data_IF_597252753745
#
_entry.id   IF_597252753745
#
_cell.length_a   1.000
_cell.length_b   1.000
_cell.length_c   1.000
_cell.angle_alpha   90.00
_cell.angle_beta   90.00
_cell.angle_gamma   90.00
#
_symmetry.space_group_name_H-M   'P 1'
#
loop_
_entity.id
_entity.type
_entity.pdbx_description
1 polymer ?
#
# COMPACT_ATOMS: atom_id res chain seq x y z
N UNK A 1 -41.49 -5.36 -42.81
CA UNK A 1 -40.79 -4.31 -41.83
C UNK A 1 -41.20 -4.44 -40.55
N UNK A 2 -40.34 -5.88 -39.46
CA UNK A 2 -41.03 -6.16 -38.51
C UNK A 2 -39.55 -6.29 -37.59
N UNK A 3 -38.72 -5.23 -37.29
CA UNK A 3 -37.59 -4.85 -35.95
C UNK A 3 -38.38 -5.45 -34.61
N UNK A 4 -37.91 -7.10 -34.32
CA UNK A 4 -38.59 -7.63 -33.47
C UNK A 4 -37.02 -7.05 -32.63
N UNK A 5 -38.17 -5.87 -31.91
CA UNK A 5 -37.24 -5.48 -30.38
C UNK A 5 -36.95 -6.70 -29.77
N UNK A 6 -35.26 -7.36 -29.86
CA UNK A 6 -34.44 -8.48 -28.55
C UNK A 6 -35.26 -7.97 -27.50
N UNK A 7 -35.50 -8.59 -26.58
CA UNK A 7 -35.60 -8.27 -25.14
C UNK A 7 -34.85 -7.53 -25.00
N UNK A 8 -35.62 -6.33 -24.28
CA UNK A 8 -35.04 -4.86 -23.09
C UNK A 8 -34.40 -5.95 -21.88
N UNK A 9 -33.67 -6.87 -21.90
CA UNK A 9 -32.92 -6.96 -20.55
C UNK A 9 -32.09 -5.85 -19.92
N UNK A 10 -33.19 -5.72 -18.61
CA UNK A 10 -32.91 -4.20 -17.57
C UNK A 10 -31.16 -4.44 -17.57
N UNK A 11 -30.79 -3.27 -18.04
CA UNK A 11 -29.49 -3.36 -17.87
C UNK A 11 -29.00 -3.15 -16.50
N UNK A 12 -29.82 -2.44 -16.19
CA UNK A 12 -30.04 -2.05 -14.63
C UNK A 12 -30.30 -3.22 -13.26
N UNK A 13 -30.52 -4.69 -14.31
CA UNK A 13 -30.53 -6.25 -13.23
C UNK A 13 -29.41 -6.37 -12.59
N UNK A 14 -29.33 -6.84 -11.16
CA UNK A 14 -27.99 -7.12 -10.62
C UNK A 14 -28.25 -8.57 -10.68
N UNK A 15 -26.63 -8.97 -11.54
CA UNK A 15 -26.19 -10.13 -11.48
C UNK A 15 -25.37 -11.15 -10.57
N UNK A 16 -25.91 -11.87 -10.30
CA UNK A 16 -25.15 -12.59 -8.94
C UNK A 16 -24.01 -12.68 -8.90
N UNK A 17 -23.14 -12.89 -10.33
CA UNK A 17 -21.88 -13.10 -10.28
C UNK A 17 -20.63 -11.61 -10.79
N UNK A 18 -21.80 -10.81 -10.48
CA UNK A 18 -21.15 -8.91 -10.87
C UNK A 18 -20.88 -8.55 -9.09
N UNK A 19 -19.76 -8.20 -8.63
CA UNK A 19 -19.03 -7.49 -7.55
C UNK A 19 -19.63 -5.70 -8.13
N UNK A 20 -20.47 -5.57 -7.08
CA UNK A 20 -20.78 -3.95 -7.11
C UNK A 20 -20.29 -2.68 -6.12
N UNK A 21 -19.74 -3.57 -5.00
CA UNK A 21 -19.07 -2.70 -4.09
C UNK A 21 -18.18 -2.60 -4.63
N UNK A 22 -17.59 -1.35 -4.40
CA UNK A 22 -16.43 -0.77 -5.11
C UNK A 22 -14.82 -0.86 -4.10
N UNK A 23 -14.00 -2.38 -4.66
CA UNK A 23 -13.00 -2.01 -3.60
C UNK A 23 -12.67 -0.87 -3.01
N UNK A 24 -12.33 -1.27 -1.33
CA UNK A 24 -11.87 -0.35 -0.73
C UNK A 24 -10.04 -0.52 -1.15
N UNK A 25 -9.34 -0.17 -2.05
CA UNK A 25 -8.07 0.03 -2.71
C UNK A 25 -6.99 0.60 -1.30
N UNK A 26 -6.20 -0.96 -0.80
CA UNK A 26 -5.32 -0.49 -0.14
C UNK A 26 -4.31 -0.73 -0.36
N UNK A 27 -3.39 0.85 -0.16
CA UNK A 27 -2.02 1.17 -0.63
C UNK A 27 -1.06 0.94 0.41
N UNK A 28 -0.11 0.20 0.24
CA UNK A 28 1.28 0.15 1.20
C UNK A 28 2.49 1.04 0.38
N UNK A 29 3.01 1.64 1.61
CA UNK A 29 4.10 2.75 1.13
C UNK A 29 5.16 2.39 2.06
N UNK A 30 6.50 1.63 1.28
CA UNK A 30 7.40 1.77 2.21
C UNK A 30 8.42 2.69 2.01
N UNK A 31 8.62 3.15 2.92
CA UNK A 31 9.92 4.56 3.33
C UNK A 31 10.99 3.92 4.01
N UNK A 32 11.91 5.19 3.82
CA UNK A 32 13.56 5.50 4.62
C UNK A 32 13.29 6.49 5.34
N UNK A 33 13.38 6.58 6.05
CA UNK A 33 13.47 8.30 7.14
C UNK A 33 14.93 8.35 7.77
N UNK A 34 15.71 9.45 7.36
CA UNK A 34 17.03 9.86 8.23
C UNK A 34 16.34 10.63 8.86
N UNK A 35 16.92 10.29 10.18
CA UNK A 35 16.95 11.13 11.08
C UNK A 35 18.05 11.17 12.27
N UNK A 36 17.75 12.03 12.96
CA UNK A 36 19.07 12.09 14.50
C UNK A 36 18.08 11.68 15.52
N UNK A 37 16.88 11.24 15.70
CA UNK A 37 15.72 11.17 16.59
C UNK A 37 15.19 9.98 16.73
N UNK A 38 14.85 9.23 18.01
CA UNK A 38 14.07 8.11 17.80
C UNK A 38 12.99 7.79 17.27
N UNK A 39 12.40 7.70 15.53
CA UNK A 39 11.34 7.63 14.89
C UNK A 39 9.89 6.94 15.10
N UNK A 40 10.42 5.94 16.49
CA UNK A 40 9.53 5.26 17.30
C UNK A 40 8.67 6.14 18.11
N UNK A 41 9.28 7.19 18.24
CA UNK A 41 8.51 7.83 19.39
C UNK A 41 6.94 8.68 18.84
N UNK A 42 6.08 8.51 20.14
CA UNK A 42 4.64 9.03 19.57
C UNK A 42 4.41 9.92 19.05
N UNK A 43 5.02 10.99 19.59
CA UNK A 43 4.96 12.44 19.04
C UNK A 43 5.62 12.72 17.59
N UNK A 44 6.68 11.64 17.33
CA UNK A 44 7.33 11.85 16.02
C UNK A 44 6.41 11.55 14.95
N UNK A 45 5.83 10.19 15.40
CA UNK A 45 4.85 9.27 14.25
C UNK A 45 4.09 10.01 14.06
N UNK A 46 3.46 10.68 14.97
CA UNK A 46 1.75 11.09 14.54
C UNK A 46 2.19 12.74 13.69
N UNK A 47 3.41 13.39 14.01
CA UNK A 47 3.94 14.22 12.90
C UNK A 47 4.09 13.93 11.66
N UNK A 48 5.02 12.45 11.62
CA UNK A 48 4.85 11.72 9.97
C UNK A 48 3.49 12.22 9.61
N UNK A 49 3.29 11.21 9.99
CA UNK A 49 1.58 10.86 9.67
C UNK A 49 0.81 12.12 9.28
N UNK A 50 0.86 13.15 9.92
CA UNK A 50 0.09 14.26 9.65
C UNK A 50 0.55 14.67 8.56
N UNK A 51 2.01 14.58 8.49
CA UNK A 51 2.75 15.68 6.61
C UNK A 51 2.44 14.36 5.65
N UNK A 52 2.00 13.27 5.78
CA UNK A 52 1.71 12.30 4.56
C UNK A 52 0.40 12.81 4.32
N UNK A 53 -0.88 13.02 5.67
CA UNK A 53 -2.02 13.49 5.09
C UNK A 53 -1.86 14.85 4.90
N UNK A 54 -1.03 15.90 4.74
CA UNK A 54 -1.09 17.16 3.90
C UNK A 54 -0.76 16.60 2.17
N UNK A 55 0.23 15.91 2.37
CA UNK A 55 0.75 15.79 1.24
C UNK A 55 -0.08 14.93 -0.05
N UNK A 56 -1.29 14.19 0.53
CA UNK A 56 -1.78 13.38 0.34
C UNK A 56 -3.44 14.58 0.15
N UNK A 57 -3.55 15.57 0.16
CA UNK A 57 -4.46 16.38 0.55
C UNK A 57 -4.11 17.12 -0.69
N UNK A 58 -3.09 18.17 -1.04
CA UNK A 58 -2.31 18.49 -1.77
C UNK A 58 -2.35 18.23 -3.00
N UNK A 59 -2.35 16.49 -3.48
CA UNK A 59 -2.17 15.50 -4.34
C UNK A 59 -3.92 15.23 -4.84
N UNK A 60 -4.55 16.38 -4.31
CA UNK A 60 -6.43 16.04 -4.31
C UNK A 60 -6.74 14.35 -3.84
N UNK A 61 -6.08 13.91 -3.26
CA UNK A 61 -6.89 12.58 -3.08
C UNK A 61 -7.46 12.87 -1.61
N UNK A 62 -8.60 13.52 -1.65
CA UNK A 62 -9.30 14.01 -0.62
C UNK A 62 -10.31 13.37 -0.55
N UNK A 63 -11.12 12.61 -0.85
CA UNK A 63 -12.22 11.45 -0.40
C UNK A 63 -11.43 10.34 0.42
N UNK A 64 -11.83 10.32 1.72
CA UNK A 64 -12.01 9.03 2.75
C UNK A 64 -10.82 8.32 2.68
N UNK A 65 -9.55 9.24 2.85
CA UNK A 65 -8.20 8.42 2.91
C UNK A 65 -7.95 8.14 4.48
N UNK A 66 -8.15 7.22 4.99
CA UNK A 66 -7.60 6.65 6.09
C UNK A 66 -6.16 6.60 6.46
N UNK A 67 -4.75 7.01 7.02
CA UNK A 67 -3.65 6.63 7.08
C UNK A 67 -3.44 6.43 7.93
N UNK A 68 -2.53 4.88 8.39
CA UNK A 68 -2.58 4.01 9.69
C UNK A 68 -0.55 3.51 9.39
N UNK A 69 -0.46 3.39 10.22
CA UNK A 69 1.07 2.87 10.83
C UNK A 69 0.71 1.21 10.72
N UNK A 70 1.69 1.04 9.45
CA UNK A 70 1.93 -0.38 9.84
C UNK A 70 2.72 -0.69 10.99
N UNK A 71 2.33 -1.74 11.69
CA UNK A 71 3.10 -2.24 12.95
C UNK A 71 3.63 -3.68 12.39
N UNK A 72 4.92 -3.63 12.35
CA UNK A 72 5.85 -5.55 12.19
C UNK A 72 5.47 -5.93 13.72
N UNK A 73 5.54 -7.52 13.27
CA UNK A 73 5.79 -8.27 14.31
C UNK A 73 5.96 -8.32 15.44
N UNK A 74 7.25 -7.45 15.59
CA UNK A 74 7.64 -7.13 16.63
C UNK A 74 7.31 -5.93 17.36
N UNK A 75 5.80 -5.12 16.81
CA UNK A 75 5.00 -4.08 18.01
C UNK A 75 6.00 -2.69 17.45
N UNK A 76 6.77 -2.65 16.67
CA UNK A 76 7.88 -1.29 15.74
C UNK A 76 7.19 -1.07 14.19
N UNK A 77 7.36 0.09 14.01
CA UNK A 77 7.32 0.75 12.71
C UNK A 77 8.47 0.75 12.13
N UNK A 78 9.24 1.69 12.40
CA UNK A 78 10.47 1.66 11.81
C UNK A 78 11.75 0.66 12.40
N UNK A 79 12.43 -0.42 11.77
CA UNK A 79 13.62 -0.50 11.85
C UNK A 79 14.67 0.73 11.62
N UNK A 80 15.78 0.26 12.71
CA UNK A 80 17.25 1.08 11.98
C UNK A 80 17.88 0.16 10.67
N UNK A 81 18.15 0.82 9.73
CA UNK A 81 19.00 0.22 8.50
C UNK A 81 20.04 -0.12 9.62
N UNK A 82 20.51 -1.50 9.02
CA UNK A 82 22.13 -2.34 9.39
C UNK A 82 22.75 -1.69 8.19
N UNK A 83 23.83 -1.18 8.53
CA UNK A 83 25.06 -0.98 7.77
C UNK A 83 25.64 -2.45 7.28
N UNK A 84 25.50 -2.83 5.97
CA UNK A 84 25.66 -3.82 5.31
C UNK A 84 27.26 -3.80 5.48
N UNK A 85 28.00 -3.83 6.29
CA UNK A 85 29.18 -4.25 6.13
C UNK A 85 29.48 -5.62 5.04
N UNK A 86 29.76 -5.43 3.82
CA UNK A 86 29.70 -6.12 2.79
C UNK A 86 30.96 -7.05 3.32
N UNK A 87 31.28 -8.09 3.76
CA UNK A 87 32.11 -8.89 3.98
C UNK A 87 31.90 -9.92 2.70
N UNK A 88 32.58 -9.65 1.49
CA UNK A 88 32.28 -9.88 -0.30
C UNK A 88 33.26 -11.57 0.42
N UNK A 89 31.60 -12.45 0.57
CA UNK A 89 32.33 -14.03 0.41
C UNK A 89 31.75 -13.70 -0.63
N UNK A 90 32.64 -14.63 -1.46
CA UNK A 90 32.76 -15.39 -2.76
C UNK A 90 32.15 -16.54 -2.89
N UNK A 91 30.54 -16.69 -2.78
CA UNK A 91 29.91 -17.79 -3.34
C UNK A 91 30.10 -18.52 -4.46
N UNK A 92 31.15 -19.10 -4.54
CA UNK A 92 31.22 -20.01 -6.08
C UNK A 92 29.84 -20.69 -6.32
N UNK A 93 29.34 -20.14 -7.57
CA UNK A 93 28.41 -20.36 -8.32
C UNK A 93 28.29 -22.25 -8.61
N UNK A 94 27.83 -22.79 -7.61
CA UNK A 94 27.01 -24.28 -8.01
C UNK A 94 26.26 -24.28 -9.36
N UNK A 95 27.01 -24.84 -10.32
CA UNK A 95 25.65 -24.48 -11.43
C UNK A 95 24.95 -26.09 -11.24
N UNK A 96 23.90 -25.77 -11.42
CA UNK A 96 22.70 -26.69 -11.45
C UNK A 96 22.76 -27.66 -13.01
N UNK A 97 23.03 -28.83 -12.63
CA UNK A 97 22.82 -29.95 -14.04
C UNK A 97 21.52 -29.91 -14.03
N UNK A 98 21.28 -30.08 -15.64
CA UNK A 98 20.30 -30.32 -15.81
C UNK A 98 19.35 -31.96 -16.05
#
# INVERSE_FOLDING_TARGET
MTLRLAVTAECSSIKPFFCYDLPTVQQTISMKVKSSQEVNDPAIMAAILEKIKEKLEDRRMTENITVNWRVHQDGVVFHKEKENTTTVVNKERKTCDL
#
